data_IF_141295061681
#
_entry.id   IF_141295061681
#
_cell.length_a   1.000
_cell.length_b   1.000
_cell.length_c   1.000
_cell.angle_alpha   90.00
_cell.angle_beta   90.00
_cell.angle_gamma   90.00
#
_symmetry.space_group_name_H-M   'P 1'
#
loop_
_entity.id
_entity.type
_entity.pdbx_description
1 polymer ?
#
# COMPACT_ATOMS: atom_id res chain seq x y z
N UNK A 1 23.54 27.25 -5.33
CA UNK A 1 21.86 26.53 -5.01
C UNK A 1 21.14 25.87 -5.66
N UNK A 2 21.44 24.59 -6.10
CA UNK A 2 20.28 23.93 -7.44
C UNK A 2 21.23 22.32 -7.74
N UNK A 3 21.18 21.56 -6.95
CA UNK A 3 21.25 20.20 -7.51
C UNK A 3 21.03 19.04 -6.22
N UNK A 4 19.58 18.82 -6.57
CA UNK A 4 18.69 17.92 -5.98
C UNK A 4 17.61 17.56 -6.64
N UNK A 5 17.13 17.93 -7.13
CA UNK A 5 15.64 17.79 -7.70
C UNK A 5 15.22 16.39 -8.69
N UNK A 6 16.12 15.36 -8.89
CA UNK A 6 15.61 14.46 -9.79
C UNK A 6 14.92 12.95 -8.95
N UNK A 7 15.03 13.03 -7.71
CA UNK A 7 14.57 11.99 -6.70
C UNK A 7 13.29 12.10 -6.11
N UNK A 8 13.13 13.33 -6.02
CA UNK A 8 11.36 13.62 -5.86
C UNK A 8 10.01 13.76 -7.14
N UNK A 9 10.23 13.78 -8.20
CA UNK A 9 9.82 14.04 -9.59
C UNK A 9 9.53 12.45 -9.62
N UNK A 10 10.72 11.25 -9.85
CA UNK A 10 10.68 10.26 -9.87
C UNK A 10 9.64 9.52 -9.43
N UNK A 11 9.98 9.73 -7.73
CA UNK A 11 9.12 9.25 -6.22
C UNK A 11 8.03 9.46 -6.48
N UNK A 12 7.44 10.69 -7.05
CA UNK A 12 5.83 11.41 -6.68
C UNK A 12 5.52 10.25 -7.88
N UNK A 13 5.71 10.72 -8.67
CA UNK A 13 4.97 9.65 -10.39
C UNK A 13 4.72 8.59 -9.66
N UNK A 14 5.66 7.46 -8.80
CA UNK A 14 5.54 6.20 -8.42
C UNK A 14 4.21 6.08 -7.56
N UNK A 15 4.01 7.37 -6.68
CA UNK A 15 3.18 7.29 -5.49
C UNK A 15 1.81 7.15 -6.02
N UNK A 16 1.73 8.75 -7.07
CA UNK A 16 0.87 8.57 -8.08
C UNK A 16 -0.09 7.64 -8.60
N UNK A 17 1.01 6.53 -9.48
CA UNK A 17 0.47 5.56 -9.90
C UNK A 17 0.24 4.86 -9.27
N UNK A 18 0.82 4.11 -8.10
CA UNK A 18 0.51 2.79 -6.72
C UNK A 18 -1.15 3.19 -6.30
N UNK A 19 -1.15 4.58 -6.14
CA UNK A 19 -2.74 5.14 -5.06
C UNK A 19 -3.63 4.73 -6.38
N UNK A 20 -3.55 5.05 -7.77
CA UNK A 20 -4.33 5.51 -8.56
C UNK A 20 -4.86 3.60 -9.25
N UNK A 21 -3.48 3.09 -9.33
CA UNK A 21 -3.44 1.61 -9.43
C UNK A 21 -4.52 0.75 -8.53
N UNK A 22 -3.96 1.23 -6.74
CA UNK A 22 -4.73 0.67 -5.77
C UNK A 22 -6.56 0.44 -5.93
N UNK A 23 -6.45 2.50 -6.40
CA UNK A 23 -7.67 3.27 -5.95
C UNK A 23 -8.80 2.17 -7.40
N UNK A 24 -7.77 2.04 -8.68
CA UNK A 24 -8.97 1.26 -9.30
C UNK A 24 -9.60 -0.34 -9.05
N UNK A 25 -8.23 -0.75 -8.48
CA UNK A 25 -8.69 -1.97 -8.07
C UNK A 25 -9.75 -2.14 -6.85
N UNK A 26 -9.05 -1.30 -6.10
CA UNK A 26 -10.55 -1.16 -5.07
C UNK A 26 -12.48 -0.64 -5.61
N UNK A 27 -11.95 0.22 -6.97
CA UNK A 27 -13.48 0.43 -7.59
C UNK A 27 -13.91 -0.82 -8.11
N UNK A 28 -13.10 -1.57 -9.03
CA UNK A 28 -13.61 -3.06 -9.17
C UNK A 28 -13.68 -4.06 -8.09
N UNK A 29 -13.35 -4.19 -7.42
CA UNK A 29 -13.62 -5.39 -6.24
C UNK A 29 -15.13 -4.78 -5.48
N UNK A 30 -14.96 -3.38 -5.38
CA UNK A 30 -16.80 -2.71 -4.97
C UNK A 30 -17.55 -3.00 -6.18
N UNK A 31 -17.94 -2.92 -7.29
CA UNK A 31 -18.64 -3.15 -7.97
C UNK A 31 -18.76 -4.30 -8.37
N UNK A 32 -17.45 -5.77 -8.44
CA UNK A 32 -18.10 -6.62 -8.20
C UNK A 32 -18.58 -7.42 -6.92
N UNK A 33 -18.35 -6.49 -6.08
CA UNK A 33 -19.31 -6.91 -4.72
C UNK A 33 -20.58 -7.02 -5.08
N UNK A 34 -20.76 -5.24 -5.62
CA UNK A 34 -22.33 -4.78 -5.44
C UNK A 34 -23.24 -5.62 -6.44
N UNK A 35 -22.36 -5.95 -8.09
CA UNK A 35 -22.85 -6.80 -8.64
C UNK A 35 -23.32 -8.29 -7.93
N UNK A 36 -22.41 -8.87 -7.51
CA UNK A 36 -22.59 -10.03 -6.82
C UNK A 36 -23.71 -9.87 -5.63
N UNK A 37 -23.81 -8.93 -4.49
CA UNK A 37 -24.66 -9.00 -3.92
C UNK A 37 -25.94 -8.50 -3.70
N UNK A 38 -26.59 -7.69 -5.72
CA UNK A 38 -27.77 -7.71 -6.40
C UNK A 38 -27.85 -8.68 -6.99
N UNK A 39 -27.47 -9.53 -7.46
CA UNK A 39 -27.75 -11.58 -7.77
C UNK A 39 -28.08 -11.51 -6.31
N UNK A 40 -29.57 -11.77 -6.27
CA UNK A 40 -30.69 -12.40 -5.38
C UNK A 40 -30.96 -13.89 -5.88
N UNK A 41 -30.11 -14.27 -6.72
CA UNK A 41 -30.23 -15.27 -7.45
C UNK A 41 -29.71 -16.39 -6.02
N UNK A 42 -30.31 -17.29 -5.71
CA UNK A 42 -29.92 -18.53 -4.94
C UNK A 42 -29.29 -19.52 -5.84
N UNK A 43 -28.43 -19.38 -6.39
CA UNK A 43 -27.28 -20.58 -6.70
C UNK A 43 -27.46 -21.62 -6.23
N UNK A 44 -28.12 -23.22 -6.35
CA UNK A 44 -28.34 -24.24 -5.43
C UNK A 44 -26.54 -24.94 -5.82
N UNK A 45 -25.52 -24.96 -5.19
CA UNK A 45 -24.31 -25.30 -5.07
C UNK A 45 -24.68 -26.46 -4.83
N UNK A 46 -24.22 -27.40 -5.95
CA UNK A 46 -24.17 -29.04 -5.58
C UNK A 46 -23.03 -29.30 -5.23
N UNK A 47 -22.69 -29.67 -4.23
CA UNK A 47 -21.59 -30.22 -3.40
C UNK A 47 -21.12 -31.76 -3.99
N UNK A 48 -21.75 -32.32 -4.85
CA UNK A 48 -21.12 -33.41 -5.33
C UNK A 48 -21.72 -34.47 -4.67
N UNK A 49 -22.03 -34.61 -3.54
CA UNK A 49 -22.77 -35.41 -2.99
C UNK A 49 -23.91 -35.19 -2.39
N UNK A 50 -24.30 -33.50 -2.28
CA UNK A 50 -25.57 -33.03 -1.27
C UNK A 50 -25.81 -31.61 -2.06
N UNK A 51 -27.11 -31.19 -2.40
CA UNK A 51 -27.69 -30.03 -2.44
C UNK A 51 -27.89 -29.00 -1.36
N UNK A 52 -26.76 -27.98 -1.12
CA UNK A 52 -27.47 -26.79 0.00
C UNK A 52 -27.90 -25.42 -0.62
N UNK A 53 -29.13 -25.53 -0.40
CA UNK A 53 -29.72 -23.85 -0.73
C UNK A 53 -28.91 -22.84 0.19
N UNK A 54 -27.55 -22.22 -0.24
CA UNK A 54 -26.61 -21.27 0.67
C UNK A 54 -26.89 -19.82 -0.49
N UNK A 55 -27.88 -19.24 0.80
CA UNK A 55 -28.04 -17.78 0.85
C UNK A 55 -26.68 -17.11 0.28
N UNK A 56 -26.41 -16.65 -1.26
CA UNK A 56 -25.35 -15.58 -1.51
C UNK A 56 -25.35 -14.64 -0.77
N UNK A 57 -25.44 -13.93 0.61
CA UNK A 57 -25.50 -13.59 1.69
C UNK A 57 -24.09 -13.99 2.19
N UNK A 58 -24.31 -15.23 2.81
CA UNK A 58 -22.65 -15.64 3.92
C UNK A 58 -21.56 -15.62 2.67
N UNK A 59 -21.28 -16.11 1.29
CA UNK A 59 -20.43 -16.20 0.71
C UNK A 59 -20.00 -14.50 0.36
N UNK A 60 -20.84 -13.87 0.23
CA UNK A 60 -20.47 -12.07 -0.07
C UNK A 60 -20.20 -11.97 1.52
N UNK A 61 -20.23 -12.24 2.50
CA UNK A 61 -19.95 -12.20 3.59
C UNK A 61 -18.95 -12.50 4.45
N UNK A 62 -18.91 -13.67 3.81
CA UNK A 62 -17.44 -14.08 3.90
C UNK A 62 -15.92 -13.37 3.25
N UNK A 63 -16.45 -13.25 1.74
CA UNK A 63 -15.90 -12.60 1.21
C UNK A 63 -15.17 -11.30 1.34
N UNK A 64 -16.37 -10.20 2.38
CA UNK A 64 -16.21 -9.29 2.69
C UNK A 64 -14.94 -9.39 3.91
N UNK A 65 -15.31 -9.96 4.79
CA UNK A 65 -14.39 -10.56 6.05
C UNK A 65 -12.74 -10.83 5.37
N UNK A 66 -12.31 -11.52 4.01
CA UNK A 66 -11.13 -12.16 3.38
C UNK A 66 -10.68 -10.98 2.87
N UNK A 67 -11.53 -9.88 2.30
CA UNK A 67 -11.13 -8.71 1.46
C UNK A 67 -10.38 -7.40 2.34
N UNK A 68 -11.77 -7.47 3.75
CA UNK A 68 -11.27 -6.13 4.43
C UNK A 68 -9.89 -7.10 5.15
N UNK A 69 -10.06 -8.04 5.56
CA UNK A 69 -8.35 -8.59 6.40
C UNK A 69 -7.07 -8.52 5.48
N UNK A 70 -7.36 -8.68 3.74
CA UNK A 70 -6.48 -9.10 2.82
C UNK A 70 -6.40 -7.37 2.93
N UNK A 71 -6.96 -6.23 3.02
CA UNK A 71 -6.54 -4.54 2.58
C UNK A 71 -6.11 -4.26 4.38
N UNK A 72 -6.24 -4.82 5.25
CA UNK A 72 -5.46 -4.60 6.62
C UNK A 72 -4.56 -5.03 6.53
N UNK A 73 -3.79 -6.13 6.33
CA UNK A 73 -2.80 -6.85 5.86
C UNK A 73 -1.67 -5.93 5.40
N UNK A 74 -2.54 -5.67 3.79
CA UNK A 74 -1.57 -4.61 2.92
C UNK A 74 -1.57 -3.42 3.67
N UNK A 75 -2.32 -2.56 4.20
CA UNK A 75 -2.13 -1.60 4.75
C UNK A 75 -0.89 -1.41 5.78
N UNK A 76 -1.20 -2.50 7.04
CA UNK A 76 -0.37 -2.15 7.62
C UNK A 76 1.34 -2.14 7.41
N UNK A 77 1.31 -3.67 6.92
CA UNK A 77 2.76 -3.86 5.67
C UNK A 77 3.50 -2.79 5.02
N UNK A 78 2.50 -1.90 4.08
CA UNK A 78 3.02 -0.77 3.71
C UNK A 78 3.20 -0.13 4.34
N UNK A 79 2.32 0.41 5.37
CA UNK A 79 2.98 1.90 6.50
C UNK A 79 3.96 1.72 7.42
N UNK A 80 4.16 0.48 7.77
CA UNK A 80 5.59 -0.10 8.41
C UNK A 80 6.82 0.09 7.75
N UNK A 81 6.53 -0.61 6.13
CA UNK A 81 8.00 -0.05 5.23
C UNK A 81 8.34 0.99 4.98
N UNK A 82 7.13 2.28 4.75
CA UNK A 82 7.50 3.88 4.78
C UNK A 82 8.17 4.38 5.82
N UNK A 83 7.53 4.04 7.26
CA UNK A 83 8.13 4.18 8.58
C UNK A 83 9.47 3.80 8.76
N UNK A 84 10.12 2.16 8.18
CA UNK A 84 10.88 2.35 8.51
C UNK A 84 12.10 3.20 7.58
N UNK A 85 11.35 2.70 6.27
CA UNK A 85 12.44 3.70 5.30
C UNK A 85 12.58 5.50 5.39
N UNK A 86 11.97 6.11 6.33
CA UNK A 86 11.98 7.19 6.51
C UNK A 86 12.93 7.24 7.78
N UNK A 87 13.27 6.13 8.39
CA UNK A 87 14.07 6.18 9.62
C UNK A 87 15.49 5.64 9.14
N UNK A 88 15.77 5.04 8.56
CA UNK A 88 16.64 4.71 7.49
C UNK A 88 17.22 6.12 6.80
N UNK A 89 16.56 6.66 6.38
CA UNK A 89 16.90 8.28 5.20
C UNK A 89 17.21 9.15 6.82
N UNK A 90 16.59 9.50 7.35
CA UNK A 90 17.25 10.11 8.82
C UNK A 90 18.45 9.70 9.02
N UNK A 91 18.89 8.33 9.46
CA UNK A 91 20.14 8.15 10.06
C UNK A 91 21.50 8.30 8.90
N UNK A 92 20.96 8.16 7.54
CA UNK A 92 22.12 8.78 6.70
C UNK A 92 22.14 10.23 6.41
N UNK A 93 21.38 10.66 6.87
CA UNK A 93 21.13 12.62 6.75
C UNK A 93 22.24 12.89 7.59
N UNK A 94 21.82 12.62 8.57
CA UNK A 94 22.59 12.78 10.02
C UNK A 94 24.39 12.53 9.85
N UNK A 95 24.78 11.23 9.26
CA UNK A 95 25.75 10.81 9.25
C UNK A 95 26.45 11.72 8.00
N UNK A 96 25.65 12.36 6.80
CA UNK A 96 26.48 12.97 5.69
C UNK A 96 26.93 14.21 6.84
N UNK A 97 25.86 14.76 7.33
CA UNK A 97 25.65 16.28 7.84
C UNK A 97 27.16 16.11 8.59
N UNK A 98 27.28 15.39 10.01
CA UNK A 98 28.48 15.29 10.79
C UNK A 98 30.10 15.17 9.73
N UNK A 99 30.02 14.33 8.46
CA UNK A 99 30.93 14.63 7.43
C UNK A 99 30.97 16.06 7.36
N UNK A 100 30.18 16.61 6.82
CA UNK A 100 30.45 17.87 6.18
C UNK A 100 31.02 19.15 7.28
N UNK A 101 29.93 18.41 8.07
CA UNK A 101 30.83 19.95 9.59
C UNK A 101 32.73 19.37 9.89
N UNK A 102 32.78 18.32 9.63
CA UNK A 102 33.74 17.71 10.26
C UNK A 102 34.85 18.68 9.05
N UNK A 103 34.87 18.22 7.91
CA UNK A 103 35.59 19.04 6.67
C UNK A 103 35.51 20.78 6.58
N UNK A 104 34.25 21.13 7.17
CA UNK A 104 34.60 22.51 7.36
C UNK A 104 35.53 22.96 8.23
N UNK A 105 35.45 22.14 9.11
CA UNK A 105 36.26 22.36 10.55
C UNK A 105 37.74 22.42 10.03
N UNK A 106 38.40 21.19 9.52
CA UNK A 106 39.53 21.22 9.04
C UNK A 106 39.30 22.15 8.16
N UNK A 107 38.84 22.66 7.26
CA UNK A 107 39.53 23.41 6.33
C UNK A 107 39.76 24.91 6.98
N UNK A 108 39.01 25.08 8.41
CA UNK A 108 39.17 26.51 8.80
C UNK A 108 40.59 26.50 9.49
N UNK A 109 40.75 25.29 10.14
CA UNK A 109 42.37 25.63 10.64
C UNK A 109 43.52 25.55 9.97
N UNK A 110 43.52 24.91 8.64
CA UNK A 110 44.61 24.96 7.35
C UNK A 110 44.72 26.50 6.70
N UNK A 111 43.78 27.59 7.43
CA UNK A 111 43.65 28.82 6.69
C UNK A 111 44.05 30.00 7.85
#
# INVERSE_FOLDING_TARGET
MLHNFPSFCLALGGYVKAIFSTLLLVVLFVTALAVGAQNDEVVSVNYLIAESDMRLSWLMAGLFIAGFITCLLFLLAFYTRIRLESAGLKRRLAKQQKQLNKLQDETVKDS
#
